data_IF_124874230891
#
_entry.id   IF_124874230891
#
_cell.length_a   1.000
_cell.length_b   1.000
_cell.length_c   1.000
_cell.angle_alpha   90.00
_cell.angle_beta   90.00
_cell.angle_gamma   90.00
#
_symmetry.space_group_name_H-M   'P 1'
#
loop_
_entity.id
_entity.type
_entity.pdbx_description
1 polymer ?
#
# COMPACT_ATOMS: atom_id res chain seq x y z
N UNK A 1 -12.75 20.74 16.77
CA UNK A 1 -13.44 19.49 17.23
C UNK A 1 -14.77 19.50 16.38
N UNK A 2 -15.04 18.35 15.83
CA UNK A 2 -16.46 18.64 15.31
C UNK A 2 -17.62 18.05 16.69
N UNK A 3 -18.75 18.81 16.47
CA UNK A 3 -19.69 18.78 17.53
C UNK A 3 -20.52 17.56 17.86
N UNK A 4 -20.66 16.92 16.20
CA UNK A 4 -20.97 15.99 15.97
C UNK A 4 -19.98 14.56 15.13
N UNK A 5 -20.24 13.20 15.48
CA UNK A 5 -19.90 12.37 14.94
C UNK A 5 -20.08 11.96 13.64
N UNK A 6 -19.59 13.02 12.93
CA UNK A 6 -19.48 13.23 11.08
C UNK A 6 -18.25 12.44 10.42
N UNK A 7 -17.27 11.92 11.00
CA UNK A 7 -16.16 11.34 10.26
C UNK A 7 -16.08 9.89 10.29
N UNK A 8 -16.64 9.18 9.06
CA UNK A 8 -16.24 7.83 8.97
C UNK A 8 -15.25 7.28 8.82
N UNK A 9 -14.47 6.67 9.48
CA UNK A 9 -13.62 5.33 8.24
C UNK A 9 -14.01 4.25 8.20
N UNK A 10 -13.81 3.74 7.30
CA UNK A 10 -14.35 2.33 6.61
C UNK A 10 -12.55 1.89 6.33
N UNK A 11 -12.50 -0.05 6.67
CA UNK A 11 -11.09 -0.54 6.01
C UNK A 11 -11.54 -1.95 6.21
N UNK A 12 -11.11 -2.08 4.69
CA UNK A 12 -11.48 -3.66 4.45
C UNK A 12 -10.69 -5.01 5.27
N UNK A 13 -11.28 -6.02 6.26
CA UNK A 13 -10.94 -6.65 6.27
C UNK A 13 -9.97 -7.57 5.99
N UNK A 14 -8.59 -7.88 6.67
CA UNK A 14 -7.52 -8.15 5.74
C UNK A 14 -7.16 -8.31 4.17
N UNK A 15 -7.94 -7.20 3.67
CA UNK A 15 -8.30 -7.13 2.47
C UNK A 15 -7.62 -7.93 1.47
N UNK A 16 -6.61 -8.23 0.79
CA UNK A 16 -6.06 -9.43 -0.28
C UNK A 16 -6.17 -10.72 0.42
N UNK A 17 -6.11 -10.71 1.50
CA UNK A 17 -6.03 -12.40 1.86
C UNK A 17 -7.67 -12.66 1.27
N UNK A 18 -8.46 -11.85 2.13
CA UNK A 18 -9.89 -11.70 1.89
C UNK A 18 -10.54 -12.24 0.35
N UNK A 19 -9.75 -11.31 -0.22
CA UNK A 19 -9.83 -11.36 -1.71
C UNK A 19 -9.74 -13.15 -2.17
N UNK A 20 -8.37 -13.26 -1.61
CA UNK A 20 -7.54 -14.37 -2.25
C UNK A 20 -8.37 -15.57 -1.61
N UNK A 21 -9.33 -15.56 -0.24
CA UNK A 21 -9.98 -16.75 0.13
C UNK A 21 -11.61 -16.67 -0.85
N UNK A 22 -12.22 -15.43 -0.79
CA UNK A 22 -13.38 -15.56 -1.98
C UNK A 22 -13.38 -16.05 -2.84
N UNK A 23 -12.00 -15.94 -4.00
CA UNK A 23 -11.79 -16.15 -4.92
C UNK A 23 -11.63 -17.53 -5.18
N UNK A 24 -11.09 -18.09 -4.32
CA UNK A 24 -9.97 -19.22 -4.19
C UNK A 24 -10.69 -20.44 -3.06
N UNK A 25 -11.93 -21.11 -3.09
CA UNK A 25 -12.62 -21.61 -2.13
C UNK A 25 -12.02 -22.79 -1.07
N UNK A 26 -11.34 -23.36 -1.96
CA UNK A 26 -9.96 -23.80 -0.75
C UNK A 26 -9.69 -23.69 0.76
N UNK A 27 -8.86 -21.71 0.57
CA UNK A 27 -8.37 -21.44 0.98
C UNK A 27 -9.19 -20.81 2.38
N UNK A 28 -10.80 -21.03 2.18
CA UNK A 28 -11.48 -20.11 2.89
C UNK A 28 -11.44 -20.55 4.05
N UNK A 29 -11.19 -20.36 5.48
CA UNK A 29 -11.35 -20.78 6.67
C UNK A 29 -9.71 -20.85 6.82
N UNK A 30 -8.41 -20.90 5.96
CA UNK A 30 -7.06 -21.38 6.07
C UNK A 30 -5.99 -20.02 6.31
N UNK A 31 -5.10 -20.45 6.90
CA UNK A 31 -4.05 -19.20 6.89
C UNK A 31 -3.97 -19.25 5.60
N UNK A 32 -3.73 -17.92 5.13
CA UNK A 32 -3.37 -16.90 3.88
C UNK A 32 -2.80 -15.69 4.30
N UNK A 33 -1.28 -15.92 3.46
CA UNK A 33 -0.51 -14.90 3.34
C UNK A 33 -0.09 -14.00 1.86
N UNK A 34 -0.12 -13.05 1.77
CA UNK A 34 -0.42 -12.04 0.32
C UNK A 34 1.08 -11.71 0.56
N UNK A 35 2.16 -11.44 -0.57
CA UNK A 35 3.53 -10.81 -0.29
C UNK A 35 4.70 -10.95 -1.06
N UNK A 36 5.47 -10.38 -1.17
CA UNK A 36 6.37 -11.45 -1.82
C UNK A 36 7.18 -12.81 -1.42
N UNK A 37 7.01 -13.38 -2.21
CA UNK A 37 7.05 -14.81 -2.17
C UNK A 37 8.70 -14.99 -2.55
N UNK A 38 9.51 -14.45 -2.83
CA UNK A 38 11.00 -14.64 -3.01
C UNK A 38 11.45 -14.20 -1.67
N UNK A 39 13.05 -14.45 -1.47
CA UNK A 39 13.60 -15.19 -0.32
C UNK A 39 13.86 -13.13 0.10
N UNK A 40 13.23 -12.74 -0.24
CA UNK A 40 13.63 -11.01 0.38
C UNK A 40 12.37 -10.07 0.64
N UNK A 41 11.23 -11.22 0.25
CA UNK A 41 9.50 -10.70 0.23
C UNK A 41 9.18 -10.17 2.14
N UNK A 42 8.58 -9.15 1.93
CA UNK A 42 7.75 -8.94 3.25
C UNK A 42 5.86 -9.72 2.56
N UNK A 43 5.56 -9.74 3.91
CA UNK A 43 3.94 -10.04 3.73
C UNK A 43 3.17 -8.73 3.55
N UNK A 44 2.24 -8.55 2.54
CA UNK A 44 1.64 -7.40 2.59
C UNK A 44 0.51 -7.42 3.55
N UNK A 45 -0.50 -8.68 3.73
CA UNK A 45 -1.68 -8.61 4.47
C UNK A 45 -1.20 -10.15 4.94
N UNK A 46 -1.61 -10.16 6.03
CA UNK A 46 -2.23 -11.60 6.74
C UNK A 46 -3.47 -12.09 6.90
N UNK A 47 -4.20 -12.85 6.62
CA UNK A 47 -5.57 -13.22 6.84
C UNK A 47 -5.61 -13.30 8.76
N UNK A 48 -7.21 -13.17 8.90
CA UNK A 48 -6.68 -13.85 10.82
C UNK A 48 -6.54 -15.01 11.26
N UNK A 49 -6.82 -16.12 10.10
CA UNK A 49 -6.39 -17.17 10.64
C UNK A 49 -4.63 -17.43 11.07
N UNK A 50 -3.99 -16.71 10.03
CA UNK A 50 -2.55 -16.14 9.36
C UNK A 50 -1.95 -15.46 10.97
N UNK A 51 -3.13 -14.36 11.20
CA UNK A 51 -2.72 -13.79 12.57
C UNK A 51 -2.90 -14.38 13.65
N UNK A 52 -3.43 -15.62 14.10
CA UNK A 52 -3.18 -16.18 15.21
C UNK A 52 -1.87 -16.51 15.44
N UNK A 53 -1.15 -17.20 14.48
CA UNK A 53 -0.15 -17.15 14.21
C UNK A 53 1.45 -16.31 14.66
N UNK A 54 0.80 -15.32 14.72
CA UNK A 54 1.66 -14.05 14.89
C UNK A 54 1.92 -13.25 13.44
N UNK A 55 1.46 -13.73 12.61
CA UNK A 55 1.60 -13.17 11.44
C UNK A 55 1.29 -12.00 11.49
N UNK A 56 1.52 -10.65 11.12
CA UNK A 56 1.48 -9.39 10.49
C UNK A 56 2.16 -8.81 8.90
N UNK A 57 1.08 -7.41 8.95
CA UNK A 57 1.82 -7.23 7.98
C UNK A 57 3.14 -6.25 7.95
N UNK A 58 4.10 -6.19 6.76
CA UNK A 58 5.94 -5.75 6.91
C UNK A 58 6.47 -6.65 7.83
N UNK A 59 6.07 -7.98 8.13
CA UNK A 59 7.06 -8.88 8.58
C UNK A 59 7.67 -9.77 7.12
N UNK A 60 8.70 -10.39 7.68
CA UNK A 60 9.73 -10.79 6.65
C UNK A 60 8.95 -12.19 6.08
N UNK A 61 8.83 -12.79 4.88
CA UNK A 61 8.40 -13.32 4.53
C UNK A 61 9.34 -14.65 5.18
N UNK A 62 10.03 -14.71 5.35
CA UNK A 62 11.05 -16.00 6.76
C UNK A 62 10.78 -16.20 7.77
N UNK A 63 10.29 -15.09 8.73
CA UNK A 63 10.09 -15.07 9.80
C UNK A 63 8.38 -16.01 9.59
N UNK A 64 7.43 -15.27 8.95
CA UNK A 64 5.94 -15.41 8.60
C UNK A 64 6.34 -16.68 8.02
N UNK A 65 7.43 -17.63 7.02
CA UNK A 65 7.04 -18.92 6.73
C UNK A 65 7.83 -19.50 8.29
N UNK A 66 8.05 -19.05 9.01
CA UNK A 66 8.60 -19.95 10.34
C UNK A 66 7.59 -19.71 11.33
N UNK A 67 6.61 -18.88 11.77
CA UNK A 67 5.62 -18.72 12.57
C UNK A 67 4.55 -19.81 11.82
N UNK A 68 4.04 -19.43 10.08
CA UNK A 68 3.09 -20.37 9.92
C UNK A 68 3.59 -21.31 9.09
N UNK A 69 4.12 -22.50 8.96
CA UNK A 69 4.60 -23.45 7.52
C UNK A 69 3.64 -23.67 7.23
N UNK A 70 2.08 -23.54 7.63
CA UNK A 70 1.23 -24.36 6.59
C UNK A 70 0.68 -23.33 6.35
N UNK A 71 0.70 -21.94 6.12
CA UNK A 71 0.13 -20.72 5.48
C UNK A 71 0.02 -20.90 3.50
N UNK A 72 -0.70 -20.63 3.02
CA UNK A 72 -0.78 -20.55 1.82
C UNK A 72 0.14 -19.11 1.43
N UNK A 73 1.47 -19.16 0.90
CA UNK A 73 2.03 -18.00 0.41
C UNK A 73 1.49 -17.55 -1.00
N UNK A 74 1.07 -16.51 -0.97
CA UNK A 74 0.52 -16.02 -2.43
C UNK A 74 1.02 -14.86 -2.71
N UNK A 75 1.22 -14.93 -4.47
CA UNK A 75 1.59 -13.56 -4.60
C UNK A 75 0.74 -12.62 -4.99
N UNK A 76 0.72 -11.28 -5.05
CA UNK A 76 -0.40 -10.09 -5.03
C UNK A 76 -0.74 -10.02 -5.95
N UNK A 77 -2.29 -10.35 -6.60
CA UNK A 77 -3.53 -10.24 -7.57
C UNK A 77 -3.96 -9.08 -8.32
N UNK A 78 -2.69 -7.62 -8.21
CA UNK A 78 -3.29 -6.42 -7.71
C UNK A 78 -4.55 -5.99 -8.70
N UNK A 79 -4.66 -6.36 -10.15
CA UNK A 79 -5.62 -5.89 -10.58
C UNK A 79 -7.47 -6.71 -10.09
N UNK A 80 -7.45 -8.12 -8.89
CA UNK A 80 -8.85 -8.20 -8.78
C UNK A 80 -9.01 -7.33 -7.16
N UNK A 81 -7.27 -6.83 -6.93
CA UNK A 81 -7.87 -5.70 -5.21
C UNK A 81 -8.22 -4.54 -6.00
N UNK A 82 -7.88 -4.00 -6.93
CA UNK A 82 -7.87 -2.65 -7.23
C UNK A 82 -9.69 -2.86 -8.28
N UNK A 83 -10.01 -3.73 -8.77
CA UNK A 83 -11.26 -3.94 -8.87
C UNK A 83 -12.48 -4.29 -7.69
N UNK A 84 -11.90 -4.92 -7.06
CA UNK A 84 -12.01 -4.82 -5.43
C UNK A 84 -12.48 -3.54 -4.99
N UNK A 85 -11.81 -2.80 -4.73
CA UNK A 85 -11.46 -1.55 -4.42
C UNK A 85 -12.62 -0.40 -4.79
N UNK A 86 -12.66 -0.64 -6.31
CA UNK A 86 -13.60 0.07 -7.10
C UNK A 86 -15.23 0.35 -6.37
N UNK A 87 -15.58 -0.98 -6.52
CA UNK A 87 -16.47 -1.22 -6.16
C UNK A 87 -17.26 -0.98 -4.56
N UNK A 88 -16.72 -0.73 -3.86
CA UNK A 88 -16.27 -0.44 -2.29
C UNK A 88 -15.99 1.28 -2.91
N UNK A 89 -15.00 1.62 -3.51
CA UNK A 89 -15.34 3.29 -3.30
C UNK A 89 -16.72 4.05 -4.04
N UNK A 90 -16.86 3.07 -5.02
CA UNK A 90 -18.07 3.52 -5.19
C UNK A 90 -19.61 4.02 -4.03
N UNK A 91 -19.63 2.74 -3.57
CA UNK A 91 -20.18 2.75 -2.48
C UNK A 91 -20.32 3.48 -1.10
N UNK A 92 -19.09 4.21 -1.29
CA UNK A 92 -18.23 5.10 -0.25
C UNK A 92 -18.73 6.68 -0.89
N UNK A 93 -18.87 6.56 -2.67
CA UNK A 93 -19.21 7.82 -2.90
C UNK A 93 -20.66 7.64 -3.33
N UNK A 94 -21.54 7.17 -3.13
CA UNK A 94 -23.04 6.83 -3.36
C UNK A 94 -23.67 7.32 -2.04
N UNK A 95 -22.53 7.16 -0.81
CA UNK A 95 -23.30 7.69 0.24
C UNK A 95 -22.39 9.29 1.14
N UNK A 96 -21.36 9.93 0.58
CA UNK A 96 -21.06 11.12 0.19
C UNK A 96 -20.18 11.49 -0.52
N UNK A 97 -20.64 12.69 -1.44
CA UNK A 97 -19.35 13.43 -2.18
C UNK A 97 -17.88 13.62 -1.58
N UNK A 98 -17.75 13.59 -0.15
CA UNK A 98 -16.76 13.69 0.41
C UNK A 98 -16.12 12.13 0.84
N UNK A 99 -15.13 12.12 -0.11
CA UNK A 99 -14.81 10.48 0.33
C UNK A 99 -13.22 10.58 -0.12
N UNK A 100 -12.01 10.73 0.92
CA UNK A 100 -11.31 10.81 1.04
C UNK A 100 -10.29 9.47 1.31
N UNK A 101 -10.02 8.37 -0.13
CA UNK A 101 -8.86 7.22 -0.19
C UNK A 101 -7.67 7.68 0.09
N UNK A 102 -7.39 6.98 1.10
CA UNK A 102 -5.72 6.71 1.64
C UNK A 102 -5.08 5.09 0.97
N UNK A 103 -5.74 4.09 0.51
CA UNK A 103 -5.07 2.96 0.36
C UNK A 103 -5.88 2.50 -0.74
N UNK A 104 -6.16 1.14 -1.12
CA UNK A 104 -7.02 0.62 -1.93
C UNK A 104 -8.31 -0.12 -0.63
N UNK A 105 -7.87 -0.45 0.55
CA UNK A 105 -8.66 -0.93 1.53
C UNK A 105 -9.37 0.14 2.38
N UNK A 106 -9.27 1.57 2.49
CA UNK A 106 -9.27 2.03 3.61
C UNK A 106 -9.55 3.47 3.19
N UNK A 107 -10.73 4.23 3.62
CA UNK A 107 -11.24 5.60 3.24
C UNK A 107 -12.04 6.50 4.67
N UNK A 108 -11.59 7.87 4.39
CA UNK A 108 -12.22 8.65 5.36
C UNK A 108 -13.82 8.95 4.73
N UNK A 109 -14.86 8.98 5.20
CA UNK A 109 -15.95 9.83 4.49
C UNK A 109 -16.68 10.55 5.52
N UNK A 110 -16.64 12.17 5.31
CA UNK A 110 -17.67 13.24 5.91
C UNK A 110 -19.21 12.84 5.61
N UNK A 111 -19.43 12.16 6.92
CA UNK A 111 -21.04 12.15 6.88
C UNK A 111 -22.10 13.46 7.17
N UNK A 112 -21.34 14.46 7.37
CA UNK A 112 -22.31 16.12 7.27
C UNK A 112 -22.23 16.11 5.42
N UNK A 113 -21.97 15.71 4.70
CA UNK A 113 -22.14 15.79 3.27
C UNK A 113 -22.98 14.43 2.72
N UNK A 114 -23.56 13.92 3.80
CA UNK A 114 -24.00 12.43 3.15
C UNK A 114 -25.96 12.55 2.68
N UNK A 115 -26.54 13.91 3.26
CA UNK A 115 -27.41 13.82 3.11
C UNK A 115 -28.30 13.65 4.11
N UNK A 116 -27.82 13.23 5.09
CA UNK A 116 -28.01 12.24 6.09
C UNK A 116 -29.72 13.22 7.06
N UNK A 117 -30.36 12.89 7.62
CA UNK A 117 -31.43 13.62 8.33
C UNK A 117 -31.12 13.95 9.66
N UNK A 118 -29.97 14.12 10.54
CA UNK A 118 -29.63 14.28 11.16
C UNK A 118 -28.09 13.74 11.49
N UNK A 119 -27.36 13.39 12.40
CA UNK A 119 -25.74 13.45 12.86
C UNK A 119 -25.79 12.90 14.24
N UNK A 120 -26.93 12.66 14.59
CA UNK A 120 -26.94 11.95 16.14
C UNK A 120 -26.63 10.31 15.87
N UNK A 121 -25.95 9.69 17.28
CA UNK A 121 -25.02 8.96 16.97
C UNK A 121 -26.42 7.52 16.50
N UNK A 122 -27.82 7.42 16.79
CA UNK A 122 -28.34 6.46 15.97
C UNK A 122 -28.36 6.43 15.13
N UNK A 123 -28.50 7.60 14.04
CA UNK A 123 -28.47 7.93 12.80
C UNK A 123 -27.56 7.53 12.23
N UNK A 124 -25.72 7.73 12.64
CA UNK A 124 -24.74 7.59 12.13
C UNK A 124 -24.10 5.92 12.10
N UNK A 125 -24.96 5.43 13.25
CA UNK A 125 -24.73 3.98 13.52
C UNK A 125 -25.77 3.05 12.19
N UNK A 126 -26.73 3.26 11.83
CA UNK A 126 -27.80 2.70 10.77
C UNK A 126 -27.02 2.95 9.74
N UNK A 127 -26.53 4.20 9.18
CA UNK A 127 -25.81 4.49 8.09
C UNK A 127 -24.44 3.68 8.07
N UNK A 128 -23.50 3.30 9.00
CA UNK A 128 -22.47 2.72 8.78
C UNK A 128 -22.93 0.80 8.80
N UNK A 129 -24.11 0.55 9.31
CA UNK A 129 -24.67 -0.91 9.42
C UNK A 129 -25.21 -1.25 7.98
N UNK A 130 -26.09 0.22 7.40
CA UNK A 130 -26.40 -0.27 6.01
C UNK A 130 -24.99 -0.11 4.88
N UNK A 131 -23.79 0.56 5.24
CA UNK A 131 -22.30 0.69 4.78
C UNK A 131 -22.16 -0.92 4.50
N UNK A 132 -21.61 -1.39 5.60
CA UNK A 132 -21.08 -2.70 5.88
C UNK A 132 -21.69 -3.64 4.85
N UNK A 133 -22.86 -3.71 5.25
CA UNK A 133 -24.28 -4.19 4.64
C UNK A 133 -24.18 -4.31 3.14
N UNK A 134 -23.82 -3.40 2.53
CA UNK A 134 -23.78 -2.83 1.08
C UNK A 134 -22.68 -3.23 0.40
N UNK A 135 -21.29 -2.75 1.11
CA UNK A 135 -19.76 -3.66 1.31
C UNK A 135 -19.47 -4.70 0.87
N UNK A 136 -20.40 -5.81 2.07
CA UNK A 136 -20.64 -6.82 1.74
C UNK A 136 -21.25 -7.72 0.50
N UNK A 137 -22.32 -6.89 0.23
CA UNK A 137 -23.16 -7.68 -0.92
C UNK A 137 -22.19 -7.25 -2.08
N UNK A 138 -21.68 -5.93 -2.27
CA UNK A 138 -21.05 -5.83 -3.72
C UNK A 138 -19.82 -6.43 -4.21
N UNK A 139 -19.28 -7.07 -3.11
CA UNK A 139 -17.91 -7.54 -2.89
C UNK A 139 -17.87 -8.92 -3.02
N UNK A 140 -19.32 -9.73 -2.73
CA UNK A 140 -19.39 -10.91 -2.93
C UNK A 140 -18.91 -11.53 -1.47
N UNK A 141 -19.02 -10.80 -0.86
CA UNK A 141 -18.78 -11.47 0.68
C UNK A 141 -17.44 -10.77 1.53
N UNK A 142 -16.69 -9.94 1.29
CA UNK A 142 -16.17 -9.59 2.02
C UNK A 142 -16.68 -8.32 3.08
N UNK A 143 -15.91 -8.36 4.42
CA UNK A 143 -16.38 -7.78 5.47
C UNK A 143 -15.42 -5.94 5.67
N UNK A 144 -15.98 -5.59 6.08
CA UNK A 144 -15.39 -4.13 6.56
C UNK A 144 -15.75 -3.81 7.76
N UNK A 145 -14.37 -3.19 8.28
CA UNK A 145 -14.57 -2.61 9.82
C UNK A 145 -14.86 -1.09 9.78
N UNK A 146 -15.83 -0.29 10.20
CA UNK A 146 -16.08 0.95 10.51
C UNK A 146 -16.01 1.78 11.65
N UNK A 147 -15.11 2.94 11.84
CA UNK A 147 -15.27 4.11 12.99
C UNK A 147 -16.03 5.10 12.57
N UNK A 148 -16.41 6.02 13.66
CA UNK A 148 -17.32 6.86 13.15
C UNK A 148 -17.03 7.88 14.15
N UNK A 149 -16.87 9.10 14.05
CA UNK A 149 -16.10 10.02 15.06
C UNK A 149 -16.19 11.46 15.30
N UNK A 150 -16.04 11.97 15.60
CA UNK A 150 -16.03 13.61 15.69
C UNK A 150 -14.34 14.29 14.61
N UNK A 151 -13.25 13.44 14.23
CA UNK A 151 -12.70 13.30 13.73
C UNK A 151 -11.90 12.07 12.91
N UNK A 152 -11.17 12.67 11.98
CA UNK A 152 -10.09 11.85 11.48
C UNK A 152 -9.61 10.85 11.79
N UNK A 153 -8.95 11.19 12.90
CA UNK A 153 -7.96 10.15 13.99
C UNK A 153 -8.68 9.62 14.89
N UNK A 154 -9.69 10.41 15.40
CA UNK A 154 -10.72 9.09 16.46
C UNK A 154 -11.74 7.75 15.63
N UNK A 155 -12.25 8.67 14.12
CA UNK A 155 -12.54 7.27 13.36
C UNK A 155 -11.64 6.27 12.71
N UNK A 156 -10.73 6.65 12.75
CA UNK A 156 -9.37 5.28 12.65
C UNK A 156 -9.42 4.68 13.59
N UNK A 157 -9.06 5.35 14.70
CA UNK A 157 -8.75 4.08 16.07
C UNK A 157 -10.32 3.49 16.15
N UNK A 158 -11.37 4.25 16.13
CA UNK A 158 -12.41 3.20 16.68
C UNK A 158 -12.68 2.14 14.98
N UNK A 159 -12.54 2.52 14.06
CA UNK A 159 -12.06 1.19 13.62
C UNK A 159 -11.07 0.14 13.38
N UNK A 160 -10.45 0.58 15.02
CA UNK A 160 -9.64 -0.82 15.21
C UNK A 160 -9.60 -1.56 16.42
N UNK A 161 -10.99 -1.01 17.21
CA UNK A 161 -11.09 -1.39 18.26
C UNK A 161 -11.86 -2.60 18.00
N UNK A 162 -12.45 -2.91 17.32
CA UNK A 162 -14.16 -3.78 16.95
C UNK A 162 -14.00 -4.75 15.32
N UNK A 163 -12.16 -4.88 14.40
CA UNK A 163 -11.78 -5.33 13.86
C UNK A 163 -11.76 -7.10 14.22
N UNK A 164 -12.57 -8.14 13.76
CA UNK A 164 -13.17 -7.87 12.48
C UNK A 164 -14.55 -7.59 11.80
N UNK A 165 -15.03 -7.50 10.99
CA UNK A 165 -16.43 -7.30 10.83
C UNK A 165 -17.38 -6.04 12.09
N UNK A 166 -16.97 -5.56 12.08
CA UNK A 166 -17.48 -4.33 13.83
C UNK A 166 -17.50 -3.17 13.32
N UNK A 167 -18.12 -2.40 14.40
CA UNK A 167 -18.05 -0.78 13.76
C UNK A 167 -18.38 -0.32 15.47
N UNK A 168 -17.52 0.83 15.58
CA UNK A 168 -17.74 1.15 16.67
C UNK A 168 -17.74 2.95 16.43
N UNK A 169 -19.25 3.38 17.24
CA UNK A 169 -19.31 4.70 17.36
C UNK A 169 -18.47 5.23 17.95
N UNK A 170 -17.96 7.08 18.41
CA UNK A 170 -17.22 7.48 19.26
C UNK A 170 -18.37 8.52 19.75
N UNK A 171 -19.04 8.55 20.68
CA UNK A 171 -20.20 9.98 21.21
C UNK A 171 -19.64 11.07 21.03
N UNK A 172 -19.50 12.09 20.40
CA UNK A 172 -18.97 13.38 20.69
C UNK A 172 -18.85 14.18 22.11
N UNK A 173 -17.41 14.12 22.84
CA UNK A 173 -17.41 14.38 24.20
C UNK A 173 -16.85 13.28 24.67
N UNK A 174 -16.60 12.70 24.45
CA UNK A 174 -15.85 11.23 25.33
C UNK A 174 -15.07 10.39 24.23
N UNK A 175 -14.36 11.26 23.44
CA UNK A 175 -12.93 10.93 22.97
C UNK A 175 -11.86 10.87 23.73
N UNK A 176 -11.88 11.88 24.82
CA UNK A 176 -10.71 11.50 25.88
C UNK A 176 -11.10 10.63 26.94
N UNK A 177 -11.81 10.34 27.19
CA UNK A 177 -11.86 9.17 28.01
C UNK A 177 -11.71 7.61 26.92
N UNK A 178 -11.77 7.81 25.95
CA UNK A 178 -11.47 6.53 25.00
C UNK A 178 -10.22 6.18 24.90
N UNK A 179 -9.34 7.94 24.84
CA UNK A 179 -7.54 7.84 24.75
C UNK A 179 -7.14 7.31 25.51
N UNK A 180 -6.69 8.18 26.58
CA UNK A 180 -6.41 7.91 27.80
C UNK A 180 -5.72 6.91 28.14
N UNK A 181 -6.37 5.64 28.09
CA UNK A 181 -5.77 4.15 28.48
C UNK A 181 -5.10 3.62 27.73
N UNK A 182 -5.41 4.05 26.32
CA UNK A 182 -5.07 3.72 25.34
C UNK A 182 -3.14 4.01 25.07
N UNK A 183 -2.27 2.67 24.38
CA UNK A 183 -0.92 3.14 24.02
C UNK A 183 -0.70 4.05 23.16
N UNK A 184 0.48 5.09 23.16
CA UNK A 184 0.57 5.92 22.08
C UNK A 184 1.05 5.66 20.61
N UNK A 185 1.57 4.04 20.44
CA UNK A 185 1.03 3.69 19.05
C UNK A 185 -0.12 3.37 18.84
N UNK A 186 -1.34 4.16 19.35
CA UNK A 186 -2.63 3.54 18.23
C UNK A 186 -2.66 5.37 17.68
N UNK A 187 -1.91 6.21 18.04
CA UNK A 187 -1.70 7.30 17.14
C UNK A 187 -1.30 7.31 15.84
N UNK A 188 -1.85 7.45 14.63
CA UNK A 188 -0.97 7.21 13.40
C UNK A 188 -0.12 8.50 13.26
N UNK A 189 0.95 7.83 12.65
CA UNK A 189 2.26 8.72 12.62
C UNK A 189 2.84 8.25 13.75
N UNK A 190 2.86 7.39 14.68
CA UNK A 190 3.60 7.23 15.65
C UNK A 190 3.76 5.68 15.12
N UNK A 191 5.37 5.73 14.98
CA UNK A 191 5.90 3.95 14.64
C UNK A 191 6.65 3.58 15.43
N UNK A 192 7.67 2.16 15.22
CA UNK A 192 8.86 2.03 16.06
C UNK A 192 9.38 2.71 16.59
N UNK A 193 9.60 3.46 15.63
CA UNK A 193 11.36 4.75 15.99
C UNK A 193 10.36 5.46 17.16
N UNK A 194 9.43 6.07 16.74
CA UNK A 194 8.44 7.44 17.76
C UNK A 194 8.31 7.03 18.67
N UNK A 195 7.51 5.88 18.63
CA UNK A 195 6.87 5.07 20.21
C UNK A 195 8.52 4.59 21.05
N UNK A 196 9.55 4.31 20.61
CA UNK A 196 10.73 3.98 21.27
C UNK A 196 11.36 5.38 22.03
N UNK A 197 11.51 6.52 21.30
CA UNK A 197 11.81 7.81 21.78
C UNK A 197 10.95 8.14 23.17
N UNK A 198 9.38 7.98 22.86
CA UNK A 198 8.46 8.09 24.15
C UNK A 198 9.15 7.35 24.64
N UNK A 199 8.32 6.17 24.62
CA UNK A 199 9.45 5.03 25.53
C UNK A 199 10.38 5.39 26.74
N UNK A 200 11.53 5.88 26.01
CA UNK A 200 12.49 6.51 26.51
C UNK A 200 12.42 7.21 27.65
N UNK A 201 11.58 8.45 27.33
CA UNK A 201 11.12 9.41 28.16
C UNK A 201 9.72 9.23 29.45
N UNK A 202 9.37 7.92 29.17
CA UNK A 202 8.62 7.42 30.20
C UNK A 202 7.09 7.28 29.82
N UNK A 203 6.90 7.47 28.29
CA UNK A 203 5.49 8.10 27.91
C UNK A 203 4.97 6.72 27.02
N UNK A 204 4.14 6.36 27.55
CA UNK A 204 3.49 4.95 26.82
C UNK A 204 2.52 4.84 26.80
N UNK A 205 1.56 5.71 27.16
CA UNK A 205 -0.14 6.21 27.48
C UNK A 205 -0.57 7.18 26.56
N UNK A 206 -1.69 7.78 26.16
CA UNK A 206 -2.00 8.56 25.70
C UNK A 206 -2.31 9.79 27.08
N UNK A 207 -2.45 9.33 28.33
CA UNK A 207 -2.55 9.84 29.33
C UNK A 207 -1.23 10.62 29.59
N UNK A 208 -0.80 10.05 29.51
CA UNK A 208 1.29 10.33 29.68
C UNK A 208 1.55 11.37 29.17
N UNK A 209 0.90 11.03 27.55
CA UNK A 209 1.13 11.92 26.22
C UNK A 209 0.50 13.49 26.58
N UNK A 210 -0.58 13.22 27.31
CA UNK A 210 -1.53 14.14 27.55
C UNK A 210 -0.82 15.03 28.81
N UNK A 211 -0.09 15.23 29.24
CA UNK A 211 0.54 15.76 30.95
C UNK A 211 1.58 16.01 30.22
N UNK A 212 2.07 16.02 29.09
CA UNK A 212 3.53 16.54 28.47
C UNK A 212 3.22 17.91 27.70
N UNK A 213 3.94 19.33 27.77
CA UNK A 213 4.11 20.42 27.21
C UNK A 213 4.51 20.07 25.53
N UNK A 214 3.95 21.37 24.86
CA UNK A 214 4.19 20.82 23.46
C UNK A 214 5.61 21.29 23.60
N UNK A 215 6.31 22.43 23.86
CA UNK A 215 7.45 22.44 23.63
C UNK A 215 8.54 21.24 23.90
N UNK A 216 8.22 20.58 24.88
CA UNK A 216 8.69 19.64 25.34
C UNK A 216 8.58 18.10 24.44
N UNK A 217 7.41 17.90 23.52
CA UNK A 217 7.09 17.13 22.55
C UNK A 217 8.27 17.49 21.36
N UNK A 218 8.07 18.92 21.03
CA UNK A 218 8.91 19.48 19.82
C UNK A 218 10.43 19.40 20.12
N UNK A 219 11.27 19.22 21.35
CA UNK A 219 12.25 19.47 21.32
C UNK A 219 12.77 17.57 21.25
N UNK A 220 11.74 16.82 21.70
CA UNK A 220 11.44 15.22 21.35
C UNK A 220 11.67 14.96 20.28
N UNK A 221 10.82 15.50 19.35
CA UNK A 221 10.22 14.65 17.76
C UNK A 221 10.67 15.78 16.77
N UNK A 222 10.92 16.92 17.34
CA UNK A 222 10.78 18.27 15.88
C UNK A 222 9.60 18.77 15.79
N UNK A 223 9.56 19.84 15.63
CA UNK A 223 8.57 20.46 14.76
C UNK A 223 7.17 20.43 14.98
N UNK A 224 7.40 19.58 13.53
CA UNK A 224 6.12 19.11 12.28
C UNK A 224 5.54 17.96 13.48
N UNK A 225 6.35 16.89 14.11
CA UNK A 225 5.78 15.51 14.43
C UNK A 225 5.16 15.55 16.60
N UNK A 226 5.92 17.30 16.88
CA UNK A 226 5.79 17.11 18.19
C UNK A 226 4.40 18.15 18.43
N UNK A 227 4.36 18.98 17.37
CA UNK A 227 3.15 19.72 17.47
C UNK A 227 1.96 18.76 17.23
N UNK A 228 2.38 17.71 15.97
CA UNK A 228 1.02 17.21 15.36
C UNK A 228 0.83 16.31 16.69
N UNK A 229 1.37 15.72 17.26
CA UNK A 229 1.22 14.19 18.36
C UNK A 229 0.41 15.34 19.83
N UNK A 230 0.93 16.33 20.20
CA UNK A 230 0.68 17.40 20.95
C UNK A 230 -1.26 17.70 21.12
N UNK A 231 -2.06 17.48 20.10
CA UNK A 231 -3.12 17.89 19.04
C UNK A 231 -3.62 16.73 19.46
N UNK A 232 -3.15 15.51 18.95
CA UNK A 232 -4.27 14.57 19.05
C UNK A 232 -4.10 13.64 20.07
N UNK A 233 -3.17 13.74 20.93
CA UNK A 233 -3.03 13.69 22.34
C UNK A 233 -4.14 14.16 22.92
N UNK A 234 -4.67 15.49 22.78
CA UNK A 234 -5.51 15.82 22.93
C UNK A 234 -7.57 15.81 22.26
N UNK A 235 -7.13 14.96 21.35
CA UNK A 235 -8.04 14.74 20.53
C UNK A 235 -8.60 15.91 19.65
N UNK A 236 -7.37 16.31 19.52
CA UNK A 236 -7.18 17.42 18.83
C UNK A 236 -7.02 17.15 17.29
N UNK A 237 -8.56 17.38 16.18
CA UNK A 237 -7.36 16.68 14.88
C UNK A 237 -8.48 17.67 13.39
N UNK A 238 -7.81 18.63 13.38
CA UNK A 238 -9.03 20.11 11.97
C UNK A 238 -9.20 19.36 11.20
N UNK A 239 -8.02 18.40 10.55
CA UNK A 239 -8.05 18.17 9.45
C UNK A 239 -9.36 17.54 8.47
N UNK A 240 -9.85 18.19 7.64
CA UNK A 240 -10.93 18.28 7.09
C UNK A 240 -11.13 16.66 6.33
N UNK A 241 -12.06 16.07 6.00
CA UNK A 241 -11.68 15.21 4.62
C UNK A 241 -12.06 15.92 3.26
N UNK A 242 -10.94 15.06 2.38
CA UNK A 242 -10.58 15.83 1.31
C UNK A 242 -10.60 14.82 -0.07
N UNK A 243 -12.02 15.34 -0.83
CA UNK A 243 -11.87 14.29 -1.85
C UNK A 243 -10.96 14.23 -2.68
N UNK A 244 -10.34 15.37 -2.70
CA UNK A 244 -9.02 15.05 -4.12
C UNK A 244 -7.50 15.33 -2.85
N UNK A 245 -6.89 14.83 -3.18
CA UNK A 245 -5.18 15.04 -3.23
C UNK A 245 -4.50 15.14 -4.11
N UNK A 246 -3.79 16.26 -4.06
CA UNK A 246 -2.76 16.58 -5.13
C UNK A 246 -1.69 15.50 -5.13
N UNK A 247 -1.59 14.90 -6.28
CA UNK A 247 -0.04 14.42 -6.23
C UNK A 247 1.24 14.67 -6.43
N UNK A 248 2.21 14.59 -5.42
CA UNK A 248 3.26 15.25 -4.70
C UNK A 248 4.20 14.74 -5.91
N UNK A 249 4.77 13.34 -5.90
CA UNK A 249 6.00 12.73 -6.76
C UNK A 249 5.58 11.45 -7.59
N UNK A 250 5.81 10.92 -8.35
CA UNK A 250 5.60 9.90 -9.17
C UNK A 250 7.01 9.09 -8.43
N UNK A 251 7.38 7.69 -8.63
CA UNK A 251 8.69 6.64 -8.57
C UNK A 251 8.50 5.56 -9.11
N UNK A 252 9.61 5.05 -9.02
CA UNK A 252 9.24 3.63 -9.55
C UNK A 252 10.85 2.91 -8.61
N UNK A 253 10.80 1.91 -7.71
CA UNK A 253 11.60 1.70 -6.86
C UNK A 253 11.54 -0.38 -6.99
N UNK A 254 12.79 -0.28 -7.03
CA UNK A 254 13.26 -2.33 -6.75
C UNK A 254 13.77 -2.45 -5.72
N UNK A 255 13.36 -4.04 -5.04
CA UNK A 255 14.48 -4.47 -4.33
C UNK A 255 14.83 -5.95 -4.92
N UNK A 256 16.17 -5.73 -4.83
CA UNK A 256 16.53 -6.86 -5.79
C UNK A 256 16.95 -8.19 -4.97
N UNK A 257 16.58 -9.45 -5.20
CA UNK A 257 16.89 -10.66 -4.54
C UNK A 257 18.60 -10.51 -4.19
N UNK A 258 19.51 -10.70 -5.18
CA UNK A 258 20.90 -10.27 -4.58
C UNK A 258 21.58 -8.90 -4.83
N UNK A 259 22.19 -8.97 -4.26
CA UNK A 259 22.93 -7.00 -4.11
C UNK A 259 23.05 -6.84 -5.51
N UNK A 260 23.13 -5.80 -5.75
CA UNK A 260 23.88 -5.60 -6.98
C UNK A 260 25.11 -5.08 -6.75
N UNK A 261 26.22 -5.44 -7.40
CA UNK A 261 27.80 -5.02 -7.56
C UNK A 261 28.07 -4.56 -9.18
N UNK A 262 27.66 -4.55 -9.90
CA UNK A 262 27.67 -4.03 -11.20
C UNK A 262 27.15 -2.64 -11.44
N UNK A 263 28.28 -1.63 -11.49
CA UNK A 263 27.74 -0.10 -12.13
C UNK A 263 26.90 -0.09 -13.20
N UNK A 264 26.95 -1.25 -14.28
CA UNK A 264 26.21 -0.87 -15.67
C UNK A 264 25.19 -1.57 -15.65
N UNK A 265 24.67 -2.55 -14.56
CA UNK A 265 23.72 -2.86 -13.98
C UNK A 265 23.06 -2.03 -13.54
N UNK A 266 23.35 -1.34 -12.82
CA UNK A 266 22.81 -0.07 -12.11
C UNK A 266 22.10 0.92 -12.68
N UNK A 267 23.15 1.35 -13.73
CA UNK A 267 22.69 2.44 -14.66
C UNK A 267 21.62 2.00 -15.74
N UNK A 268 21.75 0.83 -16.38
CA UNK A 268 20.95 0.21 -17.59
C UNK A 268 19.15 -0.05 -16.35
N UNK A 269 19.04 -0.40 -15.12
CA UNK A 269 17.89 -0.37 -13.97
C UNK A 269 17.56 0.89 -13.88
N UNK A 270 18.36 2.05 -13.44
CA UNK A 270 17.79 3.33 -13.33
C UNK A 270 17.10 3.95 -14.57
N UNK A 271 18.05 3.82 -15.87
CA UNK A 271 17.42 4.03 -17.28
C UNK A 271 16.02 3.76 -16.95
N UNK A 272 15.74 2.38 -17.04
CA UNK A 272 14.45 1.86 -17.18
C UNK A 272 13.64 2.44 -16.35
N UNK A 273 13.58 2.00 -15.04
CA UNK A 273 12.87 3.13 -13.70
C UNK A 273 12.60 4.79 -14.13
N UNK A 274 13.36 5.01 -14.84
CA UNK A 274 13.39 6.52 -15.12
C UNK A 274 11.81 6.71 -16.76
N UNK A 275 12.03 5.90 -17.69
CA UNK A 275 10.64 5.56 -18.80
C UNK A 275 9.80 5.36 -18.15
N UNK A 276 9.76 4.29 -17.06
CA UNK A 276 8.90 4.09 -16.19
C UNK A 276 7.88 5.15 -15.93
N UNK A 277 8.78 6.22 -15.09
CA UNK A 277 8.13 7.13 -14.06
C UNK A 277 7.82 7.68 -15.52
N UNK A 278 8.83 8.62 -16.74
CA UNK A 278 8.51 9.31 -17.63
C UNK A 278 6.73 9.01 -17.98
N UNK A 279 6.71 7.52 -18.32
CA UNK A 279 5.39 7.05 -19.15
C UNK A 279 4.16 7.06 -17.97
N UNK A 280 4.77 6.95 -16.74
CA UNK A 280 3.42 7.32 -15.44
C UNK A 280 3.09 8.40 -15.84
N UNK A 281 4.57 9.74 -15.69
CA UNK A 281 3.89 10.99 -15.21
C UNK A 281 3.04 11.64 -16.79
N UNK A 282 3.35 10.84 -18.00
CA UNK A 282 2.63 11.16 -19.37
C UNK A 282 1.19 10.91 -18.92
N UNK A 283 0.93 9.70 -18.43
CA UNK A 283 -0.13 8.62 -18.76
C UNK A 283 -1.37 9.68 -17.46
N UNK A 284 -0.77 10.48 -16.92
CA UNK A 284 -1.23 10.99 -15.57
C UNK A 284 -1.08 12.75 -15.94
N UNK A 285 -0.64 12.97 -16.61
CA UNK A 285 -0.77 14.65 -16.92
C UNK A 285 0.03 15.48 -16.30
N UNK A 286 1.31 14.74 -15.67
CA UNK A 286 2.47 15.42 -15.18
C UNK A 286 3.58 15.92 -15.94
N UNK A 287 4.20 17.03 -15.57
CA UNK A 287 5.78 17.09 -15.76
C UNK A 287 6.48 17.63 -14.43
N UNK A 288 7.86 17.28 -14.58
CA UNK A 288 8.33 17.74 -13.13
C UNK A 288 9.89 18.13 -13.12
N UNK A 289 10.14 18.55 -11.80
CA UNK A 289 11.38 19.31 -12.33
C UNK A 289 12.80 18.47 -11.12
N UNK A 290 12.38 17.79 -10.28
CA UNK A 290 13.14 17.23 -9.14
C UNK A 290 13.44 15.96 -9.15
N UNK A 291 14.30 15.29 -9.81
CA UNK A 291 14.73 13.93 -9.96
C UNK A 291 15.60 13.86 -9.17
N UNK A 292 15.07 12.31 -7.95
CA UNK A 292 15.64 12.26 -7.30
C UNK A 292 15.82 10.41 -7.41
N UNK A 293 17.04 9.79 -6.90
CA UNK A 293 17.49 8.64 -6.99
C UNK A 293 17.90 7.99 -5.31
N UNK A 294 17.01 7.02 -5.29
CA UNK A 294 17.12 6.05 -3.84
C UNK A 294 17.65 5.11 -4.17
N UNK A 295 19.27 5.07 -3.11
CA UNK A 295 19.98 3.38 -3.33
C UNK A 295 19.99 3.28 -1.81
N UNK A 296 19.59 1.84 -1.41
CA UNK A 296 20.10 1.02 -0.23
C UNK A 296 20.71 0.04 -0.12
N UNK A 297 21.54 -0.11 0.86
CA UNK A 297 23.25 -0.62 0.57
C UNK A 297 22.92 -2.01 1.08
N UNK A 298 23.59 -2.91 1.51
CA UNK A 298 23.03 -4.24 2.09
C UNK A 298 22.95 -4.15 3.38
N UNK A 299 23.60 -3.06 4.28
CA UNK A 299 23.33 -2.82 5.91
C UNK A 299 22.08 -2.14 6.12
N UNK A 300 21.19 -2.11 4.94
CA UNK A 300 19.79 -0.78 4.88
C UNK A 300 20.77 -0.02 5.20
N UNK A 301 21.38 0.44 5.01
CA UNK A 301 22.02 2.71 5.04
C UNK A 301 21.19 2.79 3.34
N UNK A 302 20.09 4.00 3.75
CA UNK A 302 19.93 4.47 2.59
C UNK A 302 20.62 6.24 2.37
N UNK A 303 20.86 5.93 0.91
CA UNK A 303 21.05 7.19 0.62
C UNK A 303 20.07 8.11 -0.58
N UNK A 304 20.16 9.18 -0.75
CA UNK A 304 19.22 9.53 -1.27
C UNK A 304 20.30 11.11 -1.94
N UNK A 305 19.52 11.41 -3.30
CA UNK A 305 20.39 12.35 -4.25
C UNK A 305 19.67 12.80 -5.45
N UNK A 306 19.81 14.18 -5.21
CA UNK A 306 18.55 15.21 -6.37
C UNK A 306 19.01 15.70 -6.98
N UNK A 307 18.79 16.30 -8.12
CA UNK A 307 18.88 17.57 -8.62
C UNK A 307 17.67 18.26 -9.65
N UNK A 308 17.98 19.17 -9.33
CA UNK A 308 16.36 19.93 -9.74
C UNK A 308 16.28 20.79 -11.07
N UNK A 309 15.61 20.87 -12.19
CA UNK A 309 15.80 21.24 -13.49
C UNK A 309 15.57 22.95 -13.43
N UNK A 310 15.58 23.38 -14.60
CA UNK A 310 15.25 24.71 -14.58
C UNK A 310 13.61 25.05 -14.80
N UNK A 311 13.57 24.13 -15.87
CA UNK A 311 12.28 23.65 -16.71
C UNK A 311 12.00 22.27 -15.83
N UNK A 312 10.46 21.87 -15.83
CA UNK A 312 9.89 20.87 -15.59
C UNK A 312 10.11 19.96 -16.86
N UNK A 313 10.07 18.75 -16.96
CA UNK A 313 10.01 17.32 -17.72
C UNK A 313 9.67 16.00 -17.82
N UNK A 314 9.05 15.23 -18.19
CA UNK A 314 8.51 14.39 -18.32
C UNK A 314 9.01 13.17 -19.33
N UNK A 315 10.35 13.54 -19.94
CA UNK A 315 11.10 13.01 -20.54
C UNK A 315 11.82 12.13 -20.08
N UNK A 316 11.57 10.76 -20.37
CA UNK A 316 12.14 9.54 -19.68
C UNK A 316 13.54 9.53 -19.91
N UNK A 317 14.12 9.54 -21.33
CA UNK A 317 15.86 9.77 -21.03
C UNK A 317 16.29 10.86 -20.26
N UNK A 318 15.96 12.03 -20.54
CA UNK A 318 15.90 13.25 -19.72
C UNK A 318 16.38 12.74 -18.07
N UNK A 319 15.05 12.35 -17.44
CA UNK A 319 14.79 11.44 -16.31
C UNK A 319 16.47 10.65 -15.70
N UNK A 320 16.44 9.87 -17.23
CA UNK A 320 17.45 8.32 -16.81
C UNK A 320 19.16 9.28 -16.78
N UNK A 321 19.31 10.16 -17.72
CA UNK A 321 20.51 10.54 -17.49
C UNK A 321 20.92 11.64 -16.32
N UNK A 322 19.90 12.19 -15.75
CA UNK A 322 20.03 13.10 -14.33
C UNK A 322 20.37 12.02 -13.39
N UNK A 323 19.05 10.39 -13.30
CA UNK A 323 19.17 9.52 -12.59
C UNK A 323 20.86 8.69 -12.12
N UNK A 324 21.78 8.78 -13.61
CA UNK A 324 22.96 8.07 -14.06
C UNK A 324 23.82 8.79 -13.20
N UNK A 325 23.78 10.24 -13.53
CA UNK A 325 24.65 11.26 -13.13
C UNK A 325 24.59 11.24 -11.94
N UNK A 326 23.15 11.44 -10.70
CA UNK A 326 23.30 11.57 -9.42
C UNK A 326 23.99 10.16 -8.72
N UNK A 327 23.84 9.01 -9.70
CA UNK A 327 24.31 7.70 -9.60
C UNK A 327 25.88 7.49 -9.35
N UNK A 328 26.74 8.02 -10.03
CA UNK A 328 28.01 8.68 -10.30
C UNK A 328 28.68 9.37 -8.99
N UNK A 329 27.88 9.74 -8.13
CA UNK A 329 28.34 10.38 -6.81
C UNK A 329 28.01 9.21 -5.41
N UNK A 330 27.58 8.54 -5.66
CA UNK A 330 27.29 7.49 -4.38
C UNK A 330 28.32 6.84 -4.77
N UNK A 331 28.98 6.05 -3.19
CA UNK A 331 29.62 5.00 -2.68
C UNK A 331 28.76 3.49 -3.36
N UNK A 332 28.62 2.63 -3.87
CA UNK A 332 27.92 1.63 -4.36
C UNK A 332 29.26 0.44 -4.10
N UNK A 333 29.90 0.19 -3.47
CA UNK A 333 30.87 -0.86 -3.09
C UNK A 333 30.62 -1.56 -2.37
N UNK A 334 29.65 -1.30 -1.55
CA UNK A 334 29.31 -2.47 -0.25
C UNK A 334 28.63 -3.17 -1.15
N UNK A 335 27.92 -3.33 -2.39
CA UNK A 335 26.32 -3.82 -3.18
C UNK A 335 25.60 -3.17 -2.65
N UNK A 336 24.49 -2.74 -3.59
CA UNK A 336 23.08 -2.16 -3.97
C UNK A 336 21.80 -3.00 -3.26
N UNK A 337 21.24 -3.29 -2.69
CA UNK A 337 20.16 -4.01 -2.21
C UNK A 337 18.73 -3.24 -3.21
N UNK A 338 18.66 -2.05 -2.88
CA UNK A 338 17.64 -1.18 -3.37
C UNK A 338 17.88 -0.26 -4.31
N UNK A 339 17.22 -0.26 -5.78
CA UNK A 339 17.35 1.22 -6.42
C UNK A 339 15.67 2.53 -6.80
N UNK A 340 15.88 3.00 -6.69
CA UNK A 340 14.74 3.99 -7.27
C UNK A 340 15.12 5.25 -7.54
N UNK A 341 14.25 5.36 -8.59
CA UNK A 341 14.17 6.42 -9.31
C UNK A 341 12.70 7.51 -9.10
N UNK A 342 12.56 8.79 -8.93
CA UNK A 342 11.58 9.53 -8.61
C UNK A 342 11.45 10.92 -9.02
N UNK A 343 10.39 11.42 -9.53
CA UNK A 343 10.20 12.99 -9.79
C UNK A 343 9.42 13.25 -8.87
N UNK A 344 9.74 14.67 -8.17
CA UNK A 344 8.81 15.83 -7.49
C UNK A 344 8.75 17.32 -7.77
N UNK A 345 8.48 18.29 -7.40
CA UNK A 345 7.92 19.61 -7.51
C UNK A 345 6.85 19.37 -9.03
N UNK A 346 5.66 18.52 -8.99
CA UNK A 346 5.22 18.03 -10.32
C UNK A 346 4.11 19.17 -10.63
N UNK A 347 4.30 19.82 -11.94
CA UNK A 347 3.24 20.66 -12.48
C UNK A 347 2.48 19.66 -13.67
N UNK A 348 0.90 20.33 -13.60
CA UNK A 348 0.06 20.65 -14.64
C UNK A 348 0.81 20.84 -15.76
N UNK A 349 0.64 19.60 -16.80
CA UNK A 349 1.90 19.85 -18.23
C UNK A 349 2.71 21.61 -18.74
N UNK A 350 3.61 21.45 -18.72
CA UNK A 350 4.10 22.44 -19.28
C UNK A 350 5.27 22.08 -20.59
N UNK A 351 4.39 22.91 -21.57
CA UNK A 351 5.19 22.34 -22.80
C UNK A 351 6.72 22.97 -22.73
N UNK A 352 7.32 21.36 -22.91
CA UNK A 352 8.37 21.41 -23.19
C UNK A 352 9.21 22.42 -24.38
N UNK A 353 10.57 23.20 -23.73
CA UNK A 353 11.05 24.42 -24.75
C UNK A 353 11.34 23.45 -26.13
N UNK A 354 10.53 24.46 -26.95
CA UNK A 354 10.35 23.90 -28.61
C UNK A 354 12.09 23.91 -29.58
N UNK A 355 13.04 24.73 -28.68
CA UNK A 355 14.48 24.55 -29.00
C UNK A 355 15.45 24.01 -28.12
N UNK A 356 15.30 23.34 -27.56
CA UNK A 356 15.92 22.83 -26.57
C UNK A 356 16.37 21.79 -27.23
N UNK A 357 18.27 21.86 -27.68
CA UNK A 357 18.60 20.94 -28.52
C UNK A 357 18.75 19.34 -27.84
N UNK A 358 18.13 18.60 -28.82
CA UNK A 358 18.35 16.84 -28.55
C UNK A 358 19.75 16.63 -27.99
N UNK A 359 20.61 16.39 -26.77
CA UNK A 359 21.99 15.89 -27.11
C UNK A 359 21.39 14.21 -27.80
N UNK A 360 22.53 14.29 -28.42
CA UNK A 360 22.55 12.66 -29.01
C UNK A 360 22.36 11.63 -28.74
N UNK A 361 21.44 10.80 -28.91
CA UNK A 361 21.49 9.46 -27.91
C UNK A 361 22.69 8.51 -28.16
N UNK A 362 23.15 9.18 -27.30
CA UNK A 362 24.72 7.92 -27.01
C UNK A 362 23.25 6.53 -26.45
N UNK A 363 23.42 5.88 -27.80
CA UNK A 363 23.75 4.53 -28.34
C UNK A 363 24.08 3.74 -26.77
N UNK A 364 23.98 3.76 -25.62
CA UNK A 364 24.33 2.85 -24.41
C UNK A 364 24.23 1.47 -25.13
N UNK A 365 25.64 0.90 -25.17
CA UNK A 365 25.14 -1.02 -25.31
C UNK A 365 24.31 -1.51 -24.58
N UNK A 366 23.35 -2.28 -25.17
CA UNK A 366 22.35 -2.92 -24.12
C UNK A 366 22.74 -3.70 -23.35
N UNK A 367 22.98 -3.22 -21.96
CA UNK A 367 23.40 -4.09 -20.91
C UNK A 367 22.42 -5.35 -21.10
N UNK A 368 22.90 -6.07 -20.88
CA UNK A 368 21.75 -7.41 -20.33
C UNK A 368 21.28 -7.42 -19.24
N UNK A 369 20.64 -6.35 -18.91
CA UNK A 369 19.64 -6.29 -17.75
C UNK A 369 19.26 -8.15 -16.99
N UNK A 370 19.85 -7.87 -16.00
CA UNK A 370 19.05 -9.02 -15.21
C UNK A 370 17.84 -8.70 -15.30
N UNK A 371 16.75 -9.03 -16.10
CA UNK A 371 14.89 -9.33 -16.07
C UNK A 371 15.02 -9.92 -13.97
N UNK A 372 13.94 -8.67 -13.42
CA UNK A 372 14.02 -9.60 -12.25
C UNK A 372 13.10 -11.27 -12.50
N UNK A 373 13.88 -11.49 -11.82
CA UNK A 373 13.12 -13.10 -12.54
C UNK A 373 11.76 -12.88 -12.00
N UNK A 374 10.76 -12.96 -12.96
CA UNK A 374 9.29 -13.37 -13.10
C UNK A 374 9.27 -14.95 -13.20
N UNK A 375 8.91 -15.21 -11.60
CA UNK A 375 8.32 -16.51 -11.60
C UNK A 375 7.33 -16.67 -13.05
N UNK A 376 7.51 -17.35 -13.76
CA UNK A 376 6.61 -17.96 -14.99
C UNK A 376 5.15 -18.13 -14.44
N UNK A 377 5.55 -18.73 -13.18
CA UNK A 377 4.12 -19.18 -12.63
C UNK A 377 3.93 -18.82 -11.20
N UNK A 378 3.64 -17.37 -10.87
CA UNK A 378 3.91 -17.23 -9.54
C UNK A 378 2.26 -18.14 -8.80
N UNK A 379 2.57 -18.10 -7.31
CA UNK A 379 1.58 -18.77 -6.59
C UNK A 379 0.83 -17.79 -5.99
N UNK A 380 -0.59 -18.04 -6.85
CA UNK A 380 -1.98 -17.52 -6.32
C UNK A 380 -2.56 -16.64 -8.04
N UNK A 381 -1.51 -16.76 -8.77
CA UNK A 381 -1.54 -16.45 -10.00
C UNK A 381 -3.01 -17.39 -10.92
N UNK A 382 -3.48 -16.58 -11.62
CA UNK A 382 -4.96 -17.27 -12.04
C UNK A 382 -4.64 -17.63 -13.22
N UNK A 383 -4.99 -18.62 -14.06
CA UNK A 383 -4.71 -19.58 -15.41
C UNK A 383 -5.73 -20.23 -15.96
N UNK A 384 -5.68 -20.62 -17.41
CA UNK A 384 -6.51 -21.50 -17.69
C UNK A 384 -6.11 -22.61 -18.55
N UNK A 385 -6.30 -23.65 -18.50
CA UNK A 385 -6.19 -25.16 -19.13
C UNK A 385 -6.83 -25.51 -20.55
N UNK A 386 -6.48 -25.81 -21.69
CA UNK A 386 -7.59 -26.17 -22.85
C UNK A 386 -8.52 -27.44 -22.72
N UNK A 387 -8.25 -28.04 -21.55
CA UNK A 387 -8.86 -29.53 -21.40
C UNK A 387 -10.02 -29.18 -19.94
N UNK A 388 -9.34 -28.12 -18.69
CA UNK A 388 -9.82 -28.55 -17.64
C UNK A 388 -10.20 -27.41 -17.40
N UNK A 389 -10.03 -26.45 -18.09
CA UNK A 389 -10.66 -25.01 -17.69
C UNK A 389 -9.92 -23.98 -16.59
N UNK A 390 -10.28 -23.14 -16.10
CA UNK A 390 -9.64 -21.70 -14.98
C UNK A 390 -9.64 -22.67 -14.17
N UNK A 391 -8.22 -22.11 -13.12
CA UNK A 391 -8.07 -22.42 -11.89
C UNK A 391 -6.36 -21.46 -11.59
N UNK A 392 -6.04 -21.92 -10.81
CA UNK A 392 -5.12 -20.98 -10.46
C UNK A 392 -3.51 -21.91 -9.19
N UNK A 393 -2.54 -20.74 -9.69
CA UNK A 393 -1.04 -21.80 -9.63
C UNK A 393 -1.08 -21.88 -8.01
N UNK A 394 -1.36 -23.17 -7.62
CA UNK A 394 -1.25 -23.78 -6.05
C UNK A 394 0.42 -23.46 -5.87
N UNK A 395 1.45 -23.82 -6.55
CA UNK A 395 2.69 -23.83 -6.39
C UNK A 395 3.53 -24.08 -7.83
N UNK A 396 5.17 -23.70 -7.74
CA UNK A 396 5.81 -23.91 -8.73
C UNK A 396 6.91 -24.18 -8.24
N UNK A 397 7.75 -25.17 -9.20
CA UNK A 397 9.46 -24.99 -9.24
C UNK A 397 9.72 -26.12 -9.63
N UNK A 398 11.50 -26.16 -10.25
CA UNK A 398 11.94 -26.42 -10.32
C UNK A 398 11.36 -27.56 -11.75
N UNK A 399 10.47 -27.07 -12.77
CA UNK A 399 10.20 -26.99 -13.81
C UNK A 399 8.83 -27.67 -14.38
N UNK A 400 8.31 -27.67 -13.01
CA UNK A 400 6.35 -27.82 -12.88
C UNK A 400 5.95 -26.81 -12.17
N UNK A 401 4.36 -26.80 -12.71
CA UNK A 401 3.64 -25.75 -12.46
C UNK A 401 2.54 -26.63 -11.87
N UNK A 402 1.94 -26.28 -10.70
CA UNK A 402 0.88 -27.28 -10.15
C UNK A 402 0.26 -26.19 -9.87
N UNK A 403 -1.58 -26.84 -10.52
CA UNK A 403 -2.63 -25.88 -10.50
C UNK A 403 -3.49 -26.46 -10.04
N UNK A 404 -4.79 -25.71 -9.27
CA UNK A 404 -5.92 -26.51 -8.27
C UNK A 404 -7.28 -25.52 -9.44
N UNK A 405 -7.84 -26.47 -9.85
CA UNK A 405 -9.04 -25.76 -10.83
C UNK A 405 -10.21 -25.78 -10.43
N UNK A 406 -10.12 -24.38 -9.91
CA UNK A 406 -11.56 -23.96 -8.93
C UNK A 406 -11.53 -22.27 -9.54
N UNK A 407 -12.24 -21.76 -8.88
CA UNK A 407 -12.75 -20.42 -8.85
C UNK A 407 -13.91 -19.88 -7.80
N UNK A 408 -13.79 -18.07 -7.97
CA UNK A 408 -15.10 -17.63 -6.91
C UNK A 408 -16.58 -18.47 -7.36
N UNK A 409 -16.86 -19.08 -8.28
CA UNK A 409 -18.01 -19.84 -8.33
C UNK A 409 -18.04 -21.06 -8.63
N UNK A 410 -16.80 -22.03 -8.27
CA UNK A 410 -16.91 -22.94 -8.11
C UNK A 410 -16.87 -23.74 -7.02
N UNK A 411 -17.24 -24.66 -6.70
CA UNK A 411 -16.46 -25.86 -5.38
C UNK A 411 -14.74 -26.15 -5.34
N UNK A 412 -14.38 -26.23 -4.28
CA UNK A 412 -13.11 -27.00 -4.24
C UNK A 412 -12.60 -27.70 -5.51
N UNK A 413 -11.82 -27.51 -6.31
CA UNK A 413 -11.42 -28.37 -7.39
C UNK A 413 -9.91 -29.41 -7.39
N UNK A 414 -10.07 -30.12 -8.57
CA UNK A 414 -8.93 -30.88 -8.44
C UNK A 414 -8.00 -30.33 -8.30
N UNK A 415 -6.37 -30.86 -7.97
CA UNK A 415 -4.99 -30.21 -7.94
C UNK A 415 -4.34 -31.16 -9.50
N UNK A 416 -3.92 -30.85 -10.31
CA UNK A 416 -2.93 -31.14 -11.32
C UNK A 416 -1.63 -30.40 -11.40
N UNK A 417 -0.27 -31.60 -12.07
CA UNK A 417 1.07 -30.75 -11.98
C UNK A 417 1.25 -30.56 -13.36
N UNK A 418 1.81 -30.23 -14.49
CA UNK A 418 2.37 -29.83 -15.33
C UNK A 418 3.83 -29.45 -15.62
N UNK A 419 4.00 -29.55 -16.48
CA UNK A 419 5.90 -28.81 -16.89
C UNK A 419 5.49 -27.63 -16.98
N UNK A 420 6.14 -26.84 -16.63
CA UNK A 420 5.94 -25.02 -16.92
C UNK A 420 6.11 -24.49 -18.25
N UNK A 421 6.20 -25.22 -19.18
CA UNK A 421 6.16 -24.82 -20.69
C UNK A 421 5.36 -25.64 -21.24
N UNK A 422 4.12 -26.23 -20.33
CA UNK A 422 3.02 -26.70 -20.96
C UNK A 422 2.24 -25.82 -22.28
N UNK A 423 1.62 -26.20 -23.27
CA UNK A 423 1.36 -25.33 -24.34
C UNK A 423 -0.36 -24.83 -24.40
N UNK A 424 -0.53 -26.20 -23.25
CA UNK A 424 -1.98 -26.09 -23.31
C UNK A 424 -2.54 -25.00 -21.77
N UNK A 425 -1.50 -24.91 -21.16
CA UNK A 425 -1.52 -23.98 -20.22
C UNK A 425 -1.03 -22.49 -20.31
N UNK A 426 -2.26 -21.68 -20.04
CA UNK A 426 -1.85 -20.17 -20.09
C UNK A 426 -2.31 -19.37 -18.89
N UNK A 427 -1.22 -18.01 -18.95
CA UNK A 427 -1.88 -16.88 -17.42
C UNK A 427 -3.40 -16.48 -17.60
N UNK A 428 -4.08 -16.38 -16.96
CA UNK A 428 -5.26 -15.15 -17.52
C UNK A 428 -4.74 -14.24 -17.39
N UNK A 429 -4.47 -13.72 -18.75
CA UNK A 429 -3.80 -12.08 -18.30
C UNK A 429 -5.08 -10.94 -17.62
N UNK A 430 -4.70 -10.57 -16.91
CA UNK A 430 -5.77 -9.36 -16.40
C UNK A 430 -6.34 -8.15 -17.23
N UNK A 431 -7.48 -7.62 -17.51
CA UNK A 431 -7.92 -6.99 -18.95
C UNK A 431 -7.13 -5.66 -18.75
N UNK A 432 -7.17 -5.04 -19.76
CA UNK A 432 -6.27 -3.99 -19.68
C UNK A 432 -6.33 -2.93 -18.78
N UNK A 433 -5.56 -2.46 -18.03
CA UNK A 433 -6.23 -1.19 -16.99
C UNK A 433 -5.97 0.21 -18.42
N UNK A 434 -7.62 0.17 -18.17
CA UNK A 434 -7.83 1.62 -18.76
C UNK A 434 -7.00 3.14 -17.73
#
# INVERSE_FOLDING_TARGET
MRSTASVLHLDLDAFFAAVEQRDKPSLRGKPVIVGGTGGRGVVATASYEARTFGVGSAMSGREARARCPHAAFLSGRFHAYRETSTRVMQVLRELSPLVEPLSLDEAFVDLAAAGLPDLEVSTVTAAGERLRQRVHEVTGGLTATVGIASSKFLAKVASELDKPDGMTVVPPGTELELLRPMKVTVIPGVGPATAERLRRAGIHTIAELEAVEEDELVRLLGQAQGHGLWQLARARDPRPVLAERETKSISVEGTYDTDLNDRRVMEGLLTRQARDVGARMRKNGFSGRTVTIKVRLHDFTTLSRSSTLSSPTDDGATIARIARSLLADLDTTGGVRLLGVGVSGLADWVQEDLFGSTPDEDEAEAVVLPEPPRRTWPPGADVVHDEMGQGWVWGSGSGVVTVRFETAHTPPGPVRSFRDDDPALRRLEPPAED
#
